data_IF_818865216202
#
_entry.id   IF_818865216202
#
_cell.length_a   1.000
_cell.length_b   1.000
_cell.length_c   1.000
_cell.angle_alpha   90.00
_cell.angle_beta   90.00
_cell.angle_gamma   90.00
#
_symmetry.space_group_name_H-M   'P 1'
#
loop_
_entity.id
_entity.type
_entity.pdbx_description
1 polymer ?
#
# COMPACT_ATOMS: atom_id res chain seq x y z
N UNK A 1 47.36 -50.66 -48.44
CA UNK A 1 47.81 -49.26 -48.87
C UNK A 1 46.48 -48.97 -49.63
N UNK A 2 46.03 -47.81 -49.95
CA UNK A 2 44.68 -46.61 -50.13
C UNK A 2 43.88 -47.23 -48.85
N UNK A 3 43.69 -46.29 -47.97
CA UNK A 3 43.58 -44.69 -47.36
C UNK A 3 42.03 -44.42 -48.00
N UNK A 4 41.64 -43.52 -46.44
CA UNK A 4 40.47 -43.65 -46.30
C UNK A 4 39.93 -42.17 -47.25
N UNK A 5 38.44 -42.17 -46.86
CA UNK A 5 38.26 -41.15 -47.05
C UNK A 5 36.61 -40.59 -45.87
N UNK A 6 36.12 -40.14 -44.89
CA UNK A 6 35.32 -40.16 -44.40
C UNK A 6 34.62 -38.95 -44.65
N UNK A 7 33.39 -38.69 -44.76
CA UNK A 7 33.34 -37.32 -45.24
C UNK A 7 32.07 -37.07 -44.28
N UNK A 8 32.39 -35.96 -42.73
CA UNK A 8 31.34 -35.79 -42.08
C UNK A 8 30.76 -34.53 -42.90
N UNK A 9 29.75 -34.66 -43.11
CA UNK A 9 28.74 -33.43 -43.80
C UNK A 9 28.44 -32.65 -42.32
N UNK A 10 28.74 -31.22 -42.58
CA UNK A 10 28.46 -29.96 -41.84
C UNK A 10 27.42 -29.44 -41.80
N UNK A 11 26.02 -29.76 -40.67
CA UNK A 11 25.26 -28.90 -41.18
C UNK A 11 25.71 -27.32 -40.56
N UNK A 12 25.40 -26.46 -41.51
CA UNK A 12 25.28 -25.23 -41.29
C UNK A 12 24.60 -24.40 -40.85
N UNK A 13 24.03 -24.13 -39.21
CA UNK A 13 23.24 -23.81 -38.68
C UNK A 13 23.14 -22.71 -39.01
N UNK A 14 22.41 -21.42 -39.78
CA UNK A 14 22.10 -20.77 -40.02
C UNK A 14 21.47 -19.84 -39.10
N UNK A 15 22.21 -18.97 -38.52
CA UNK A 15 21.20 -18.39 -37.26
C UNK A 15 20.92 -17.12 -37.77
N UNK A 16 19.65 -17.24 -38.45
CA UNK A 16 18.85 -15.97 -38.73
C UNK A 16 19.07 -14.73 -37.72
N UNK A 17 19.76 -13.84 -37.69
CA UNK A 17 19.75 -12.32 -37.01
C UNK A 17 17.56 -12.17 -37.55
N UNK A 18 17.14 -12.70 -36.88
CA UNK A 18 16.01 -12.04 -37.21
C UNK A 18 16.06 -10.42 -35.66
N UNK A 19 15.38 -9.40 -36.27
CA UNK A 19 15.21 -8.21 -35.74
C UNK A 19 13.89 -8.70 -34.97
N UNK A 20 14.28 -8.81 -33.46
CA UNK A 20 13.07 -9.46 -32.47
C UNK A 20 12.24 -7.54 -33.10
N UNK A 21 10.90 -7.58 -33.97
CA UNK A 21 10.19 -6.38 -33.05
C UNK A 21 10.01 -6.16 -32.05
N UNK A 22 9.91 -4.96 -31.36
CA UNK A 22 9.64 -4.74 -29.90
C UNK A 22 7.69 -5.44 -29.73
N UNK A 23 7.82 -6.30 -28.67
CA UNK A 23 6.58 -6.49 -28.44
C UNK A 23 5.23 -5.03 -28.82
N UNK A 24 5.05 -5.29 -29.43
CA UNK A 24 3.81 -4.70 -29.60
C UNK A 24 2.82 -4.63 -28.14
N UNK A 25 2.20 -3.87 -27.31
CA UNK A 25 1.34 -4.11 -26.25
C UNK A 25 0.11 -4.60 -26.40
N UNK A 26 -0.44 -5.72 -25.58
CA UNK A 26 -1.96 -6.01 -26.09
C UNK A 26 -2.78 -4.56 -25.86
N UNK A 27 -3.32 -4.61 -26.75
CA UNK A 27 -4.82 -3.16 -26.77
C UNK A 27 -5.74 -3.25 -25.96
N UNK A 28 -5.49 -3.04 -24.78
CA UNK A 28 -6.84 -3.12 -24.15
C UNK A 28 -6.57 -2.26 -22.77
N UNK A 29 -5.31 -2.07 -22.35
CA UNK A 29 -4.68 -1.71 -20.77
C UNK A 29 -5.36 -0.41 -20.90
N UNK A 30 -5.88 -0.03 -19.69
CA UNK A 30 -6.71 1.67 -19.41
C UNK A 30 -6.29 1.71 -17.86
N UNK A 31 -6.44 2.70 -16.95
CA UNK A 31 -6.78 3.24 -15.51
C UNK A 31 -8.07 3.34 -15.88
N UNK A 32 -9.03 2.86 -15.81
CA UNK A 32 -10.57 2.90 -16.02
C UNK A 32 -11.63 2.69 -15.14
N UNK A 33 -10.78 1.51 -13.74
CA UNK A 33 -11.46 1.03 -12.73
C UNK A 33 -11.24 2.40 -11.92
N UNK A 34 -12.65 3.45 -11.85
CA UNK A 34 -12.10 4.22 -10.68
C UNK A 34 -12.96 4.49 -9.29
N UNK A 35 -12.70 3.90 -8.33
CA UNK A 35 -12.93 4.13 -6.89
C UNK A 35 -12.71 5.43 -6.08
N UNK A 36 -13.71 5.99 -6.50
CA UNK A 36 -13.86 7.39 -5.38
C UNK A 36 -15.71 7.52 -4.78
N UNK A 37 -15.37 8.76 -3.77
CA UNK A 37 -16.48 9.31 -3.57
C UNK A 37 -16.13 11.11 -3.65
N UNK A 38 -17.36 11.47 -3.34
CA UNK A 38 -17.28 13.35 -3.29
C UNK A 38 -16.15 13.60 -2.58
N UNK A 39 -15.35 13.22 -1.49
CA UNK A 39 -14.52 13.62 -1.09
C UNK A 39 -14.01 12.11 -0.50
N UNK A 40 -12.83 12.53 0.78
CA UNK A 40 -12.12 11.19 1.11
C UNK A 40 -12.48 10.10 1.80
N UNK A 41 -13.94 10.33 2.39
CA UNK A 41 -14.74 9.66 3.46
C UNK A 41 -15.81 8.57 2.56
N UNK A 42 -16.39 9.53 1.04
CA UNK A 42 -16.94 8.25 0.51
C UNK A 42 -15.76 7.89 -0.46
N UNK A 43 -15.26 8.31 -0.77
CA UNK A 43 -13.74 7.23 -1.52
C UNK A 43 -13.03 6.21 -0.32
N UNK A 44 -13.06 6.27 0.92
CA UNK A 44 -13.13 5.48 1.86
C UNK A 44 -14.51 4.23 1.42
N UNK A 45 -15.52 4.58 1.69
CA UNK A 45 -16.47 3.76 1.46
C UNK A 45 -16.48 2.92 0.19
N UNK A 46 -16.57 3.50 -0.92
CA UNK A 46 -16.14 3.40 -2.18
C UNK A 46 -15.43 2.19 -2.15
N UNK A 47 -14.12 2.19 -1.50
CA UNK A 47 -12.84 1.02 -1.52
C UNK A 47 -13.70 -0.18 -0.69
N UNK A 48 -14.11 0.60 0.59
CA UNK A 48 -14.92 -0.28 1.28
C UNK A 48 -16.13 -1.29 1.04
N UNK A 49 -16.60 -1.11 -0.21
CA UNK A 49 -17.83 -1.76 -0.92
C UNK A 49 -17.30 -2.58 -2.05
N UNK A 50 -16.06 -2.05 -2.32
CA UNK A 50 -15.03 -3.01 -3.37
C UNK A 50 -14.74 -4.46 -2.68
N UNK A 51 -14.27 -4.17 -1.42
CA UNK A 51 -13.72 -5.09 -0.80
C UNK A 51 -15.01 -5.71 -0.48
N UNK A 52 -15.50 -5.72 0.18
CA UNK A 52 -16.84 -6.15 1.30
C UNK A 52 -18.05 -6.06 0.22
N UNK A 53 -18.69 -6.32 -0.79
CA UNK A 53 -19.85 -6.17 -1.72
C UNK A 53 -21.08 -6.12 -1.02
N UNK A 54 -21.28 -7.33 -0.39
CA UNK A 54 -22.60 -7.71 0.64
C UNK A 54 -22.72 -7.28 1.64
N UNK A 55 -24.16 -7.00 2.20
CA UNK A 55 -24.25 -6.22 3.46
C UNK A 55 -24.01 -7.38 4.58
N UNK A 56 -23.44 -7.02 5.97
CA UNK A 56 -22.83 -8.17 6.08
C UNK A 56 -21.94 -8.41 6.18
N UNK A 57 -20.89 -8.72 5.42
CA UNK A 57 -19.83 -9.16 4.77
C UNK A 57 -18.35 -9.16 5.70
N UNK A 58 -18.65 -7.92 7.08
CA UNK A 58 -17.19 -7.85 7.85
C UNK A 58 -17.40 -7.51 9.42
N UNK A 59 -16.93 -8.58 9.71
CA UNK A 59 -16.87 -8.88 11.23
C UNK A 59 -16.10 -7.28 11.84
N UNK A 60 -15.40 -6.59 11.56
CA UNK A 60 -14.32 -5.54 11.84
C UNK A 60 -14.48 -4.07 11.12
N UNK A 61 -14.12 -3.51 11.25
CA UNK A 61 -13.27 -2.18 10.65
C UNK A 61 -12.51 -2.06 11.39
N UNK A 62 -11.61 -0.73 10.42
CA UNK A 62 -10.05 0.02 10.63
C UNK A 62 -10.92 1.07 10.75
N UNK A 63 -10.79 2.06 11.65
CA UNK A 63 -11.10 3.31 11.80
C UNK A 63 -10.11 4.15 12.06
N UNK A 64 -9.84 5.33 10.90
CA UNK A 64 -8.54 6.34 11.12
C UNK A 64 -9.49 7.87 11.27
N UNK A 65 -8.68 8.61 11.53
CA UNK A 65 -8.89 10.18 11.18
C UNK A 65 -8.75 10.40 9.86
N UNK A 66 -9.46 10.90 8.91
CA UNK A 66 -8.92 10.92 7.74
C UNK A 66 -8.58 12.53 7.19
N UNK A 67 -7.65 13.35 8.58
CA UNK A 67 -7.17 14.57 8.26
C UNK A 67 -5.64 14.55 9.18
N UNK A 68 -5.70 13.98 9.85
CA UNK A 68 -4.63 12.85 10.73
C UNK A 68 -3.57 11.72 10.38
N UNK A 69 -3.58 11.41 9.23
CA UNK A 69 -3.41 10.08 8.74
C UNK A 69 -2.13 9.56 9.31
N UNK A 70 -1.20 10.17 9.25
CA UNK A 70 0.18 9.61 9.83
C UNK A 70 -0.26 8.92 11.09
N UNK A 71 -1.23 8.82 11.78
CA UNK A 71 -1.35 8.20 12.82
C UNK A 71 -1.97 6.70 12.47
N UNK A 72 -2.23 7.21 11.29
CA UNK A 72 -3.20 6.11 10.33
C UNK A 72 -2.36 4.74 9.52
N UNK A 73 -1.03 5.32 9.28
CA UNK A 73 0.43 4.48 8.60
C UNK A 73 0.33 3.16 8.21
N UNK A 74 -0.29 2.18 9.58
CA UNK A 74 0.36 1.14 10.10
C UNK A 74 -0.89 0.56 9.73
N UNK A 75 -1.88 1.49 9.99
CA UNK A 75 -3.17 0.87 9.85
C UNK A 75 -4.06 -0.52 8.97
N UNK A 76 -3.07 -0.23 7.60
CA UNK A 76 -3.07 -1.33 6.66
C UNK A 76 -2.92 -2.73 7.64
N UNK A 77 -1.82 -2.83 7.80
CA UNK A 77 -1.11 -3.77 8.56
C UNK A 77 -2.41 -4.40 9.34
N UNK A 78 -2.75 -3.77 10.60
CA UNK A 78 -3.96 -3.99 11.54
C UNK A 78 -5.30 -4.59 10.49
N UNK A 79 -5.68 -3.72 9.51
CA UNK A 79 -6.78 -4.06 8.33
C UNK A 79 -6.83 -5.44 7.69
N UNK A 80 -5.25 -6.05 7.59
CA UNK A 80 -4.63 -7.17 7.10
C UNK A 80 -5.26 -8.18 8.23
N UNK A 81 -5.04 -8.09 9.47
CA UNK A 81 -5.07 -9.11 10.45
C UNK A 81 -6.36 -9.38 10.60
N UNK A 82 -7.23 -8.27 10.74
CA UNK A 82 -9.07 -8.32 11.05
C UNK A 82 -9.29 -8.26 9.47
N UNK A 83 -8.81 -8.73 8.52
CA UNK A 83 -9.67 -8.71 7.11
C UNK A 83 -10.65 -7.48 7.05
N UNK A 84 -10.14 -6.44 7.06
CA UNK A 84 -11.41 -5.03 7.00
C UNK A 84 -11.03 -4.48 6.59
N UNK A 85 -11.98 -3.61 6.21
CA UNK A 85 -11.89 -2.31 5.37
C UNK A 85 -11.29 -1.22 6.30
N UNK A 86 -10.98 0.09 6.01
CA UNK A 86 -9.97 0.82 6.35
C UNK A 86 -10.98 2.33 5.87
N UNK A 87 -11.63 3.12 7.33
CA UNK A 87 -13.11 3.95 6.97
C UNK A 87 -12.16 5.16 7.62
N UNK A 88 -12.65 6.19 7.43
CA UNK A 88 -12.55 7.80 7.84
C UNK A 88 -13.27 8.43 8.77
N UNK A 89 -12.82 9.27 9.83
CA UNK A 89 -13.82 9.56 10.99
C UNK A 89 -13.27 11.46 10.43
N UNK A 90 -14.41 12.16 10.50
CA UNK A 90 -13.32 13.70 11.00
C UNK A 90 -13.26 13.64 12.35
N UNK A 91 -12.04 15.02 12.16
CA UNK A 91 -11.88 15.68 13.87
C UNK A 91 -13.24 16.22 14.41
N UNK A 92 -13.00 15.08 15.55
CA UNK A 92 -14.24 15.57 16.21
C UNK A 92 -15.97 14.34 16.19
N UNK A 93 -16.05 14.13 15.28
CA UNK A 93 -17.22 13.38 14.52
C UNK A 93 -16.99 12.17 13.37
N UNK A 94 -18.23 11.40 13.15
CA UNK A 94 -18.22 10.31 12.12
C UNK A 94 -19.08 10.84 11.11
N UNK A 95 -18.43 11.36 9.96
CA UNK A 95 -19.52 11.13 8.89
C UNK A 95 -20.82 10.27 8.97
N UNK A 96 -21.72 10.63 8.41
CA UNK A 96 -22.87 10.08 7.98
C UNK A 96 -22.40 8.84 6.96
N UNK A 97 -21.58 9.26 6.12
CA UNK A 97 -21.45 8.27 4.90
C UNK A 97 -20.67 6.92 5.56
N UNK A 98 -19.88 7.59 6.91
CA UNK A 98 -18.92 5.99 7.21
C UNK A 98 -19.74 5.76 8.22
N UNK A 99 -20.75 6.38 9.19
CA UNK A 99 -21.16 5.34 9.97
C UNK A 99 -22.20 4.76 9.20
N UNK A 100 -22.72 5.02 8.06
CA UNK A 100 -24.22 3.69 7.56
C UNK A 100 -23.22 2.54 6.44
N UNK A 101 -21.64 3.07 5.95
CA UNK A 101 -21.54 1.81 5.82
C UNK A 101 -20.52 1.04 7.05
N UNK A 102 -20.39 1.63 8.23
CA UNK A 102 -20.27 0.31 9.14
C UNK A 102 -21.04 -0.11 9.50
N UNK A 103 -22.40 0.24 9.53
CA UNK A 103 -23.59 -0.34 9.66
C UNK A 103 -23.91 -0.88 8.36
N UNK A 104 -23.43 -0.77 7.09
CA UNK A 104 -23.80 -1.78 6.01
C UNK A 104 -22.87 -2.69 6.15
N UNK A 105 -22.01 -2.96 6.44
CA UNK A 105 -20.72 -3.53 6.68
C UNK A 105 -21.73 -5.07 7.97
N UNK A 106 -22.35 -4.74 8.93
CA UNK A 106 -22.54 -5.41 10.03
C UNK A 106 -21.24 -5.35 10.49
N UNK A 107 -20.61 -4.51 10.88
CA UNK A 107 -19.40 -4.88 11.74
C UNK A 107 -19.72 -4.58 13.65
N UNK A 108 -19.33 -5.61 13.89
CA UNK A 108 -19.72 -5.70 15.60
C UNK A 108 -18.25 -5.33 16.07
N UNK A 109 -16.77 -5.40 15.84
CA UNK A 109 -16.04 -4.93 16.04
C UNK A 109 -15.27 -3.39 15.54
N UNK A 110 -14.99 -2.49 16.15
CA UNK A 110 -14.47 -0.86 15.97
C UNK A 110 -13.12 -0.74 16.32
N UNK A 111 -11.94 -0.73 15.10
CA UNK A 111 -11.01 -0.69 15.65
C UNK A 111 -10.32 0.73 15.29
N UNK A 112 -10.19 1.40 16.41
CA UNK A 112 -10.02 3.10 16.08
C UNK A 112 -8.61 3.18 16.57
N UNK A 113 -7.28 3.42 15.11
CA UNK A 113 -6.43 3.83 15.42
C UNK A 113 -5.80 5.24 15.62
N UNK A 114 -5.50 5.55 16.68
CA UNK A 114 -5.03 7.04 16.78
C UNK A 114 -6.23 7.75 17.98
N UNK A 115 -5.23 8.55 19.14
CA UNK A 115 -5.55 9.09 20.11
C UNK A 115 -7.27 9.96 20.18
N UNK A 116 -7.29 10.04 21.19
CA UNK A 116 -8.67 10.86 21.64
C UNK A 116 -9.26 12.48 20.70
N UNK A 117 -7.32 13.14 20.50
CA UNK A 117 -7.61 14.12 19.90
C UNK A 117 -7.84 13.90 18.11
N UNK A 118 -7.81 12.40 17.92
CA UNK A 118 -8.44 12.32 16.36
C UNK A 118 -9.69 12.00 16.75
N UNK A 119 -9.91 11.13 17.16
CA UNK A 119 -11.33 10.60 17.35
C UNK A 119 -11.80 10.65 18.73
N UNK A 120 -12.60 11.93 18.97
CA UNK A 120 -13.03 11.67 20.58
C UNK A 120 -13.39 10.26 21.14
N UNK A 121 -13.40 10.49 22.40
CA UNK A 121 -13.62 9.46 23.54
C UNK A 121 -15.64 9.23 23.42
N UNK A 122 -16.35 10.36 23.31
CA UNK A 122 -17.38 10.52 23.07
C UNK A 122 -18.17 9.88 21.88
N UNK A 123 -17.16 9.57 20.64
CA UNK A 123 -17.68 8.64 19.76
C UNK A 123 -17.35 7.20 19.97
N UNK A 124 -16.51 6.91 20.70
CA UNK A 124 -16.44 5.60 21.34
C UNK A 124 -17.17 5.24 21.71
N UNK A 125 -17.76 5.75 23.03
CA UNK A 125 -18.83 5.89 23.62
C UNK A 125 -19.90 5.57 23.24
N UNK A 126 -20.22 6.49 21.69
CA UNK A 126 -21.60 6.24 21.19
C UNK A 126 -21.55 4.72 20.02
N UNK A 127 -20.69 4.22 19.78
CA UNK A 127 -20.79 2.84 19.20
C UNK A 127 -20.42 2.03 20.47
N UNK A 128 -19.96 2.05 21.38
CA UNK A 128 -20.27 1.09 22.51
C UNK A 128 -21.89 1.15 22.82
N UNK A 129 -22.43 2.05 23.17
CA UNK A 129 -24.02 2.31 23.67
C UNK A 129 -24.70 2.10 22.24
N UNK A 130 -24.23 1.74 21.18
CA UNK A 130 -25.14 1.43 20.18
C UNK A 130 -24.64 -0.42 19.61
N UNK A 131 -24.21 -1.13 20.68
CA UNK A 131 -23.57 -2.65 20.64
C UNK A 131 -22.62 -3.43 20.21
N UNK A 132 -21.49 -2.20 19.87
CA UNK A 132 -20.61 -2.63 18.67
C UNK A 132 -19.38 -2.87 20.02
N UNK A 133 -18.21 -3.62 20.12
CA UNK A 133 -17.49 -3.76 20.49
C UNK A 133 -16.26 -2.94 20.00
N UNK A 134 -15.55 -1.55 20.98
CA UNK A 134 -14.90 -0.43 20.75
C UNK A 134 -13.57 -0.50 21.18
N UNK A 135 -12.09 -1.35 20.20
CA UNK A 135 -10.95 -1.23 20.67
C UNK A 135 -10.32 0.19 19.77
N UNK A 136 -9.24 0.66 20.99
CA UNK A 136 -8.81 1.77 20.82
C UNK A 136 -6.95 1.38 20.85
N UNK A 137 -6.15 1.47 19.79
CA UNK A 137 -4.57 1.28 19.80
C UNK A 137 -4.03 3.09 19.53
N UNK A 138 -3.44 3.49 20.79
CA UNK A 138 -3.08 4.73 20.10
C UNK A 138 -1.76 5.06 21.45
N UNK A 139 -0.68 5.77 20.77
CA UNK A 139 0.49 5.58 21.80
C UNK A 139 0.17 7.76 22.03
N UNK A 140 1.47 7.88 23.01
CA UNK A 140 1.70 9.50 22.86
C UNK A 140 1.85 9.99 21.87
N UNK A 141 2.53 9.06 20.67
CA UNK A 141 2.85 10.00 19.79
C UNK A 141 2.49 8.79 18.08
N UNK A 142 3.07 9.39 17.03
CA UNK A 142 3.11 8.16 15.69
C UNK A 142 3.73 7.24 16.19
N UNK A 143 4.93 6.98 16.68
CA UNK A 143 6.30 6.04 16.35
C UNK A 143 5.83 5.56 18.38
N UNK A 144 4.78 5.44 18.90
CA UNK A 144 4.56 4.80 19.93
C UNK A 144 3.24 4.05 19.46
N UNK A 145 2.34 4.43 18.63
CA UNK A 145 1.07 4.52 17.99
C UNK A 145 1.69 3.07 16.85
N UNK A 146 2.44 3.53 16.35
CA UNK A 146 2.87 2.70 15.24
C UNK A 146 3.37 1.25 16.16
N UNK A 147 3.99 1.32 17.01
CA UNK A 147 4.86 0.10 18.15
C UNK A 147 3.31 -1.06 18.27
N UNK A 148 2.37 -0.04 18.99
CA UNK A 148 1.22 -0.36 19.41
C UNK A 148 0.93 -1.65 18.70
N UNK A 149 0.28 -0.14 17.38
CA UNK A 149 -0.20 -1.69 15.99
C UNK A 149 0.13 -2.54 15.54
N UNK A 150 1.75 -2.48 15.86
CA UNK A 150 2.77 -3.79 15.10
C UNK A 150 2.61 -5.09 16.11
N UNK A 151 2.01 -4.72 17.25
CA UNK A 151 1.95 -5.51 18.28
C UNK A 151 0.49 -5.69 18.55
N UNK A 152 -0.24 -5.58 17.51
CA UNK A 152 -1.61 -6.30 18.05
C UNK A 152 -2.19 -7.27 17.10
N UNK A 153 -1.27 -8.08 16.45
CA UNK A 153 -1.18 -9.77 16.99
C UNK A 153 -1.28 -10.80 17.72
N UNK A 154 -2.23 -11.51 18.21
CA UNK A 154 -1.95 -12.05 19.45
C UNK A 154 -1.80 -13.30 19.03
N UNK A 155 -1.26 -14.07 17.87
CA UNK A 155 -0.76 -14.98 17.55
C UNK A 155 0.28 -15.43 18.33
N UNK A 156 1.02 -14.38 18.30
CA UNK A 156 2.30 -15.15 19.27
C UNK A 156 3.73 -15.72 17.90
N UNK A 157 3.21 -15.49 17.20
CA UNK A 157 4.11 -15.74 16.14
C UNK A 157 4.71 -14.55 15.63
N UNK A 158 5.97 -14.74 15.15
CA UNK A 158 6.59 -13.57 14.92
C UNK A 158 6.56 -13.19 13.47
N UNK A 159 6.31 -11.87 12.97
CA UNK A 159 5.99 -11.85 11.91
C UNK A 159 7.20 -12.02 10.72
N UNK A 160 7.23 -12.40 9.54
CA UNK A 160 7.88 -12.84 8.55
C UNK A 160 8.83 -11.81 8.19
N UNK A 161 8.47 -10.46 8.02
CA UNK A 161 9.01 -8.93 7.75
C UNK A 161 8.70 -8.19 8.71
N UNK A 162 8.94 -6.86 8.72
CA UNK A 162 8.51 -5.71 9.50
C UNK A 162 9.26 -4.47 8.74
N UNK A 163 8.16 -3.86 8.14
CA UNK A 163 8.79 -2.25 7.24
C UNK A 163 9.03 -1.27 8.18
N UNK A 164 9.82 -0.50 8.26
CA UNK A 164 10.34 0.79 9.00
C UNK A 164 10.27 1.61 8.06
N UNK A 165 9.27 2.87 8.27
CA UNK A 165 9.51 4.24 7.75
C UNK A 165 9.89 5.00 8.64
N UNK A 166 10.20 6.85 7.12
CA UNK A 166 10.07 7.71 8.35
C UNK A 166 8.70 8.10 8.29
N UNK A 167 8.84 8.44 10.11
CA UNK A 167 7.24 8.84 10.34
C UNK A 167 7.01 10.85 10.30
N UNK A 168 8.48 11.36 9.39
CA UNK A 168 7.87 13.02 9.04
C UNK A 168 7.75 12.83 7.52
N UNK A 169 8.00 11.35 6.85
CA UNK A 169 7.69 11.59 5.32
C UNK A 169 6.85 10.36 5.30
N UNK A 170 5.11 10.25 4.42
CA UNK A 170 4.52 9.38 5.20
C UNK A 170 4.29 8.60 3.64
N UNK A 171 5.20 9.19 2.51
CA UNK A 171 4.55 8.31 1.13
C UNK A 171 4.80 7.01 1.15
N UNK A 172 6.14 6.62 2.09
CA UNK A 172 7.03 5.57 1.85
C UNK A 172 6.01 4.26 2.68
N UNK A 173 5.67 4.67 4.18
CA UNK A 173 4.95 3.81 4.34
C UNK A 173 3.45 2.96 3.97
N UNK A 174 2.85 4.56 3.19
CA UNK A 174 1.72 4.30 2.37
C UNK A 174 1.67 3.17 0.93
N UNK A 175 3.13 3.32 0.56
CA UNK A 175 3.47 2.13 -0.52
C UNK A 175 3.39 1.10 -0.42
N UNK A 176 4.19 0.48 1.07
CA UNK A 176 3.60 -0.52 1.61
C UNK A 176 2.33 -0.98 1.97
N UNK A 177 1.40 0.11 2.40
CA UNK A 177 -0.14 -0.86 2.85
C UNK A 177 -0.79 -1.95 2.35
N UNK A 178 -0.36 -2.22 0.84
CA UNK A 178 -1.44 -3.27 0.77
C UNK A 178 -0.20 -4.53 0.53
N UNK A 179 1.15 -4.48 0.30
CA UNK A 179 1.86 -5.70 1.02
C UNK A 179 1.52 -6.01 2.55
N UNK A 180 1.66 -4.73 3.38
CA UNK A 180 1.22 -4.82 5.06
C UNK A 180 0.26 -5.99 4.93
N UNK A 181 -1.42 -5.51 4.47
CA UNK A 181 -2.11 -6.04 4.57
C UNK A 181 -2.60 -7.29 3.77
N UNK A 182 -1.98 -7.84 2.90
CA UNK A 182 -1.62 -9.00 2.13
C UNK A 182 -0.80 -9.76 2.64
N UNK A 183 -0.05 -9.76 3.52
CA UNK A 183 1.17 -10.33 4.21
C UNK A 183 1.25 -10.52 5.94
N UNK A 184 0.50 -9.49 6.31
CA UNK A 184 0.50 -9.44 7.84
C UNK A 184 1.54 -8.32 8.06
N UNK A 185 2.53 -8.00 7.50
CA UNK A 185 3.48 -7.23 8.05
C UNK A 185 3.36 -5.90 8.58
N UNK A 186 3.89 -6.05 9.59
CA UNK A 186 4.22 -4.80 10.50
C UNK A 186 4.38 -3.82 10.00
N UNK A 187 4.52 -2.75 10.41
CA UNK A 187 4.88 -0.78 9.64
C UNK A 187 5.29 -0.51 11.08
N UNK A 188 6.41 -0.36 11.75
CA UNK A 188 6.74 0.43 12.18
C UNK A 188 7.26 1.87 11.61
N UNK A 189 7.54 3.57 12.53
CA UNK A 189 7.84 4.59 12.13
C UNK A 189 9.21 4.88 12.79
N UNK A 190 10.11 5.60 12.12
CA UNK A 190 11.16 6.04 12.55
C UNK A 190 11.86 7.81 12.72
N UNK A 191 12.05 8.66 12.95
CA UNK A 191 12.82 9.53 12.96
C UNK A 191 13.85 9.16 11.93
N UNK A 192 14.42 10.11 10.71
CA UNK A 192 15.19 9.87 9.92
C UNK A 192 16.78 9.87 10.92
N UNK A 193 16.64 10.62 11.65
CA UNK A 193 17.92 10.79 12.03
C UNK A 193 18.43 9.84 13.78
N UNK A 194 17.28 9.96 14.15
CA UNK A 194 17.24 8.67 15.53
C UNK A 194 16.07 7.56 15.40
N UNK A 195 16.39 6.73 16.37
CA UNK A 195 15.78 5.67 16.44
C UNK A 195 14.96 6.04 17.66
N UNK A 196 13.51 6.08 17.72
CA UNK A 196 12.38 6.48 18.74
C UNK A 196 12.44 4.85 19.90
N UNK A 197 12.46 5.22 20.92
CA UNK A 197 12.87 4.17 21.92
C UNK A 197 11.32 3.01 21.73
N UNK A 198 9.98 3.23 21.49
CA UNK A 198 9.02 2.51 20.82
C UNK A 198 9.04 1.82 20.02
N UNK A 199 9.94 2.48 18.77
CA UNK A 199 10.51 1.65 17.90
C UNK A 199 11.09 0.10 18.48
N UNK A 200 12.54 0.61 18.75
CA UNK A 200 13.46 0.18 19.13
C UNK A 200 12.76 -1.37 19.98
N UNK A 201 11.49 -0.92 20.89
CA UNK A 201 11.02 -1.90 21.76
C UNK A 201 10.46 -2.78 20.92
N UNK A 202 9.66 -2.46 20.60
CA UNK A 202 8.42 -3.03 19.28
C UNK A 202 9.32 -4.12 18.18
N UNK A 203 10.65 -3.45 18.15
CA UNK A 203 11.68 -4.91 17.42
C UNK A 203 12.00 -5.43 17.96
N UNK A 204 12.40 -5.44 18.96
CA UNK A 204 12.96 -6.84 19.94
C UNK A 204 11.50 -7.83 20.62
N UNK A 205 10.26 -6.98 20.84
CA UNK A 205 9.33 -7.58 21.10
C UNK A 205 8.45 -8.68 19.70
N UNK A 206 8.75 -7.71 18.74
CA UNK A 206 8.28 -8.73 17.39
C UNK A 206 9.04 -10.19 17.44
N UNK A 207 10.13 -9.73 17.31
CA UNK A 207 11.47 -10.77 17.48
C UNK A 207 11.94 -11.18 15.89
N UNK A 208 11.29 -10.45 15.27
CA UNK A 208 12.00 -10.63 13.84
C UNK A 208 13.08 -10.17 13.72
N UNK A 209 13.44 -10.77 12.10
CA UNK A 209 15.17 -10.45 12.08
C UNK A 209 15.17 -9.68 10.45
N UNK A 210 14.52 -9.73 9.61
CA UNK A 210 13.85 -9.41 8.33
C UNK A 210 13.12 -7.86 8.13
N UNK A 211 14.07 -6.79 8.22
CA UNK A 211 13.87 -5.42 8.32
C UNK A 211 13.90 -4.55 7.28
N UNK A 212 13.18 -4.24 6.74
CA UNK A 212 12.72 -4.14 5.30
C UNK A 212 12.44 -2.11 5.61
N UNK A 213 13.54 -1.39 5.07
CA UNK A 213 13.98 -0.05 5.34
C UNK A 213 13.03 0.65 4.35
N UNK A 214 11.72 1.25 4.30
CA UNK A 214 11.59 2.09 3.16
C UNK A 214 12.05 3.36 3.03
N UNK A 215 12.12 4.64 2.06
CA UNK A 215 12.49 5.37 1.85
C UNK A 215 13.87 6.00 2.11
N UNK A 216 14.34 6.92 1.29
CA UNK A 216 15.86 7.25 1.24
C UNK A 216 16.55 8.22 2.63
N UNK A 217 15.27 9.17 3.45
CA UNK A 217 15.27 9.63 4.03
C UNK A 217 15.93 9.18 5.38
N UNK A 218 16.09 8.07 5.81
CA UNK A 218 16.27 7.39 6.87
C UNK A 218 17.76 7.34 6.55
N UNK A 219 18.42 7.84 7.41
CA UNK A 219 19.90 7.84 7.88
C UNK A 219 20.59 6.59 7.71
N UNK A 220 21.96 6.15 7.48
CA UNK A 220 22.40 4.80 7.61
C UNK A 220 22.99 4.67 8.98
N UNK A 221 23.01 5.73 9.59
CA UNK A 221 22.87 5.75 11.16
C UNK A 221 22.09 4.76 11.98
N UNK A 222 21.09 5.52 11.10
CA UNK A 222 19.70 4.74 11.88
C UNK A 222 19.02 3.66 11.05
N UNK A 223 19.65 3.45 9.89
CA UNK A 223 19.15 2.20 9.18
C UNK A 223 20.00 0.85 9.95
N UNK A 224 21.65 1.23 10.51
CA UNK A 224 22.49 0.21 11.06
C UNK A 224 22.07 -0.01 12.83
N UNK A 225 21.00 0.99 13.07
CA UNK A 225 20.78 1.06 14.30
C UNK A 225 19.42 0.31 14.61
N UNK A 226 18.53 0.71 13.29
CA UNK A 226 16.97 -0.62 13.27
C UNK A 226 17.59 -1.84 12.73
N UNK A 227 18.72 -1.82 12.44
CA UNK A 227 19.15 -3.49 11.72
C UNK A 227 18.43 -3.99 11.05
N UNK A 228 18.97 -2.85 9.88
CA UNK A 228 17.60 -2.98 8.62
C UNK A 228 18.60 -4.05 7.82
N UNK A 229 17.96 -5.22 7.00
CA UNK A 229 18.52 -5.85 6.42
C UNK A 229 18.43 -5.73 4.80
N UNK A 230 17.29 -4.62 4.48
CA UNK A 230 17.28 -4.06 3.30
C UNK A 230 16.64 -2.66 3.19
N UNK A 231 17.21 -1.78 2.16
CA UNK A 231 16.93 -0.82 1.58
C UNK A 231 16.13 -0.74 0.36
N UNK A 232 14.65 -0.61 0.68
CA UNK A 232 13.87 -0.06 -0.63
C UNK A 232 13.65 1.50 -1.00
N UNK A 233 14.26 2.45 -1.60
CA UNK A 233 14.04 3.77 -1.39
C UNK A 233 14.43 4.20 -3.19
N UNK A 234 13.43 5.45 -3.25
CA UNK A 234 13.98 5.91 -4.62
C UNK A 234 14.23 7.20 -4.25
N UNK A 235 14.51 8.03 -5.69
CA UNK A 235 14.87 9.39 -5.27
C UNK A 235 13.57 10.70 -5.15
N UNK A 236 12.38 9.76 -5.11
CA UNK A 236 11.10 10.57 -5.06
C UNK A 236 10.06 9.33 -4.05
N UNK A 237 8.79 9.69 -3.88
CA UNK A 237 8.27 8.95 -3.47
C UNK A 237 7.35 7.86 -4.25
N UNK A 238 7.49 8.63 -5.57
CA UNK A 238 7.01 7.66 -6.82
C UNK A 238 7.71 6.75 -7.34
N UNK A 239 9.30 6.60 -7.69
CA UNK A 239 9.97 6.04 -7.72
C UNK A 239 10.36 4.90 -6.49
N UNK A 240 10.21 5.04 -4.79
CA UNK A 240 10.15 4.20 -4.05
C UNK A 240 8.92 3.29 -4.19
N UNK A 241 7.72 4.02 -4.69
CA UNK A 241 6.52 3.62 -4.50
C UNK A 241 6.48 2.45 -5.37
N UNK A 242 7.02 2.42 -6.74
CA UNK A 242 7.85 1.60 -7.80
C UNK A 242 8.32 0.64 -7.42
N UNK A 243 9.58 1.23 -6.61
CA UNK A 243 10.46 -0.15 -6.45
C UNK A 243 9.60 -1.33 -5.29
N UNK A 244 8.83 -0.87 -4.35
CA UNK A 244 8.21 -1.53 -3.49
C UNK A 244 6.96 -2.53 -4.47
N UNK A 245 6.14 -1.73 -5.64
CA UNK A 245 5.30 -2.51 -6.34
C UNK A 245 6.53 -3.72 -7.07
N UNK A 246 7.74 -3.45 -7.66
CA UNK A 246 8.39 -4.13 -8.01
C UNK A 246 9.12 -5.46 -6.93
N UNK A 247 9.13 -4.97 -5.58
CA UNK A 247 9.30 -5.76 -4.85
C UNK A 247 8.27 -6.90 -4.50
N UNK A 248 6.94 -6.59 -4.55
CA UNK A 248 5.84 -7.01 -4.13
C UNK A 248 5.57 -8.24 -5.31
N UNK A 249 5.79 -7.75 -6.63
CA UNK A 249 5.60 -8.72 -7.78
C UNK A 249 7.00 -10.02 -7.37
N UNK A 250 7.80 -9.50 -7.41
CA UNK A 250 9.08 -10.23 -7.31
C UNK A 250 8.52 -11.49 -6.09
N UNK A 251 8.53 -10.72 -5.03
CA UNK A 251 8.99 -11.94 -3.66
C UNK A 251 7.74 -11.98 -2.92
N UNK A 252 6.20 -11.36 -2.80
CA UNK A 252 5.05 -11.52 -2.38
C UNK A 252 4.21 -11.91 -3.26
N UNK A 253 4.20 -12.32 -4.66
CA UNK A 253 3.01 -12.96 -5.37
C UNK A 253 2.42 -11.86 -5.61
N UNK A 254 2.16 -10.40 -5.90
CA UNK A 254 1.40 -9.23 -6.66
C UNK A 254 1.28 -9.71 -7.90
N UNK A 255 0.50 -9.65 -8.31
CA UNK A 255 -0.22 -9.62 -10.05
C UNK A 255 1.02 -8.49 -10.75
N UNK A 256 2.28 -9.08 -11.63
CA UNK A 256 2.76 -8.14 -12.60
C UNK A 256 1.39 -7.28 -13.41
N UNK A 257 0.25 -8.17 -13.76
CA UNK A 257 -1.00 -7.56 -15.05
C UNK A 257 -1.92 -6.50 -14.71
N UNK A 258 -1.39 -6.15 -13.59
CA UNK A 258 -2.62 -5.00 -12.99
C UNK A 258 -1.68 -3.82 -11.81
N UNK A 259 -2.37 -2.94 -11.83
CA UNK A 259 -1.45 -1.87 -11.16
C UNK A 259 -2.70 -0.61 -10.41
N UNK A 260 -2.22 -0.44 -9.38
CA UNK A 260 -3.46 1.17 -9.05
C UNK A 260 -2.47 2.61 -9.03
N UNK A 261 -3.65 3.49 -8.89
CA UNK A 261 -2.70 4.86 -8.66
C UNK A 261 -3.64 5.35 -7.95
N UNK A 262 -3.22 6.58 -7.40
CA UNK A 262 -3.46 7.45 -6.20
C UNK A 262 -2.80 8.64 -6.58
N UNK A 263 -3.44 9.62 -5.60
CA UNK A 263 -2.91 11.19 -5.86
C UNK A 263 -1.09 11.11 -4.86
N UNK A 264 -0.44 12.06 -5.91
CA UNK A 264 0.90 12.15 -5.39
C UNK A 264 1.14 13.04 -4.58
N UNK A 265 0.19 14.14 -3.82
CA UNK A 265 0.50 14.89 -2.51
C UNK A 265 0.23 14.55 -1.21
N UNK A 266 0.49 15.00 -0.65
CA UNK A 266 0.21 14.30 0.57
C UNK A 266 -0.85 15.33 1.31
N UNK A 267 -1.55 16.02 0.51
CA UNK A 267 -2.89 16.03 0.48
C UNK A 267 -4.18 14.85 -0.57
N UNK A 268 -3.34 14.08 -1.04
CA UNK A 268 -4.46 13.20 -1.96
C UNK A 268 -3.48 12.15 -1.78
N UNK A 269 -2.69 11.81 -1.33
CA UNK A 269 -2.20 10.27 -0.73
C UNK A 269 -2.66 9.57 0.31
N UNK A 270 -3.68 10.23 0.57
CA UNK A 270 -4.36 9.89 1.79
C UNK A 270 -5.53 8.71 0.89
N UNK A 271 -5.88 8.90 0.13
CA UNK A 271 -6.34 7.29 -0.91
C UNK A 271 -6.24 6.33 -0.36
N UNK A 272 -4.06 6.12 -0.47
CA UNK A 272 -3.15 5.13 -0.87
C UNK A 272 -3.88 4.03 0.55
N UNK A 273 -4.05 4.75 1.91
CA UNK A 273 -4.58 3.98 3.07
C UNK A 273 -6.06 3.39 3.01
N UNK A 274 -7.03 3.69 2.17
CA UNK A 274 -8.26 3.34 2.06
C UNK A 274 -8.50 2.38 0.56
N UNK A 275 -7.57 2.99 -0.37
CA UNK A 275 -6.70 1.91 -1.52
C UNK A 275 -6.12 0.44 -0.88
N UNK A 276 -5.33 0.37 0.45
CA UNK A 276 -4.44 -0.43 0.49
C UNK A 276 -4.81 -1.94 0.83
N UNK A 277 -6.53 -2.33 1.60
CA UNK A 277 -6.60 -3.22 1.78
C UNK A 277 -7.66 -3.76 0.20
N UNK A 278 -8.06 -3.17 -0.75
CA UNK A 278 -8.59 -4.06 -1.73
C UNK A 278 -7.34 -4.24 -2.88
N UNK A 279 -6.47 -3.13 -2.51
CA UNK A 279 -5.44 -3.53 -3.50
C UNK A 279 -4.25 -4.55 -2.70
N UNK A 280 -4.13 -5.10 -1.69
CA UNK A 280 -3.33 -6.09 -0.62
C UNK A 280 -4.45 -7.63 -0.95
N UNK A 281 -5.89 -7.26 -1.16
CA UNK A 281 -6.68 -8.80 -1.16
C UNK A 281 -6.34 -9.13 -2.64
N UNK A 282 -6.55 -8.37 -3.70
CA UNK A 282 -6.04 -8.53 -4.78
C UNK A 282 -4.80 -8.59 -5.55
N UNK A 283 -3.71 -8.10 -4.86
CA UNK A 283 -2.42 -8.70 -4.81
C UNK A 283 -1.92 -7.65 -5.84
N UNK A 284 -2.43 -6.16 -5.85
CA UNK A 284 -2.43 -5.53 -6.79
C UNK A 284 -1.85 -4.24 -6.33
N UNK A 285 -0.29 -4.09 -7.46
CA UNK A 285 0.62 -2.96 -6.74
C UNK A 285 0.13 -1.54 -7.17
N UNK A 286 0.69 -0.59 -6.00
CA UNK A 286 0.24 0.91 -5.86
C UNK A 286 1.45 1.64 -5.91
N UNK A 287 0.68 3.18 -7.07
CA UNK A 287 2.14 3.58 -7.45
C UNK A 287 1.13 5.36 -7.01
N UNK A 288 2.43 5.84 -7.09
CA UNK A 288 1.79 7.11 -6.59
C UNK A 288 1.91 8.25 -7.90
N UNK A 289 0.52 9.14 -8.31
CA UNK A 289 1.33 9.91 -9.34
C UNK A 289 1.91 11.40 -8.76
N UNK A 290 2.54 12.11 -10.09
CA UNK A 290 3.19 13.36 -10.26
C UNK A 290 2.42 14.23 -8.79
N UNK A 291 3.56 15.02 -8.37
CA UNK A 291 3.05 16.37 -7.35
C UNK A 291 2.66 17.36 -8.07
N UNK A 292 2.57 17.47 -9.28
CA UNK A 292 2.01 18.31 -10.80
C UNK A 292 0.60 18.02 -11.10
N UNK A 293 0.21 17.28 -10.53
CA UNK A 293 -0.91 16.21 -10.95
C UNK A 293 -0.66 15.11 -12.35
N UNK A 294 0.42 15.53 -13.11
CA UNK A 294 0.76 14.61 -13.78
C UNK A 294 1.14 13.11 -13.28
N UNK A 295 1.74 12.10 -14.39
CA UNK A 295 1.81 10.65 -13.83
C UNK A 295 3.01 10.60 -13.25
N UNK A 296 4.07 12.12 -13.04
CA UNK A 296 5.45 11.90 -12.70
C UNK A 296 6.57 10.58 -12.80
N UNK A 297 7.59 11.49 -12.87
CA UNK A 297 8.90 10.32 -13.78
C UNK A 297 8.84 9.07 -13.27
N UNK A 298 8.99 8.91 -11.99
CA UNK A 298 9.10 7.49 -11.56
C UNK A 298 7.83 6.45 -11.75
N UNK A 299 6.63 6.77 -12.02
CA UNK A 299 5.59 6.76 -12.50
C UNK A 299 5.71 6.04 -13.80
N UNK A 300 6.21 7.57 -14.71
CA UNK A 300 6.12 7.06 -16.01
C UNK A 300 6.87 6.04 -16.46
N UNK A 301 8.27 5.83 -15.62
CA UNK A 301 9.49 4.93 -15.88
C UNK A 301 8.89 3.25 -16.10
N UNK A 302 8.15 3.36 -14.46
CA UNK A 302 7.82 2.38 -14.32
C UNK A 302 6.93 1.39 -14.70
N UNK A 303 5.51 2.23 -15.47
CA UNK A 303 4.55 1.73 -16.35
C UNK A 303 4.76 1.17 -18.07
N UNK A 304 5.95 2.52 -18.51
CA UNK A 304 6.64 1.77 -19.41
C UNK A 304 7.28 0.80 -20.00
N UNK A 305 8.09 0.26 -18.54
CA UNK A 305 9.62 -1.32 -18.36
C UNK A 305 8.05 -2.46 -17.79
N UNK A 306 6.84 -2.39 -17.85
CA UNK A 306 5.76 -3.00 -17.59
C UNK A 306 4.98 -2.96 -18.23
N UNK A 307 4.95 -2.30 -19.16
CA UNK A 307 3.97 -2.48 -20.48
C UNK A 307 3.84 -3.87 -21.35
N UNK A 308 4.71 -5.16 -21.41
CA UNK A 308 4.33 -6.11 -21.98
C UNK A 308 3.66 -6.97 -20.76
N UNK A 309 4.03 -6.71 -19.27
CA UNK A 309 3.01 -7.79 -18.33
C UNK A 309 1.52 -7.36 -18.47
N UNK A 310 1.06 -6.16 -18.63
CA UNK A 310 -0.32 -5.13 -18.02
C UNK A 310 -1.03 -5.95 -19.56
N UNK A 311 -1.81 -7.42 -18.56
CA UNK A 311 -3.16 -7.50 -19.38
C UNK A 311 -4.65 -7.42 -18.28
N UNK A 312 -4.03 -7.02 -16.97
CA UNK A 312 -5.26 -7.64 -16.13
C UNK A 312 -5.80 -5.38 -16.11
N UNK A 313 -6.24 -5.01 -14.42
CA UNK A 313 -7.09 -4.17 -14.14
C UNK A 313 -5.85 -2.32 -13.66
N UNK A 314 -6.21 -1.66 -15.03
CA UNK A 314 -6.17 -0.56 -14.18
C UNK A 314 -6.74 0.67 -13.44
N UNK A 315 -5.95 0.46 -11.95
CA UNK A 315 -6.97 1.13 -10.95
C UNK A 315 -6.95 2.58 -10.46
N UNK A 316 -8.08 3.13 -10.06
CA UNK A 316 -7.65 5.05 -9.76
C UNK A 316 -8.12 4.95 -8.30
N UNK A 317 -7.82 5.15 -7.44
CA UNK A 317 -8.36 5.10 -5.71
C UNK A 317 -8.31 7.18 -5.94
N UNK A 318 -9.33 7.48 -5.79
CA UNK A 318 -9.47 8.75 -5.75
C UNK A 318 -10.21 9.71 -6.55
N UNK A 319 -10.60 10.47 -6.30
CA UNK A 319 -11.66 11.58 -7.37
C UNK A 319 -10.86 12.17 -8.33
N UNK A 320 -11.52 13.19 -9.44
CA UNK A 320 -10.35 13.85 -10.46
C UNK A 320 -9.31 14.91 -9.70
N UNK A 321 -10.11 15.33 -8.52
CA UNK A 321 -8.95 16.08 -7.83
C UNK A 321 -7.96 15.74 -7.56
N UNK A 322 -7.85 13.89 -7.08
CA UNK A 322 -6.45 13.29 -6.50
C UNK A 322 -5.77 13.00 -7.75
N UNK A 323 -6.39 12.40 -8.99
CA UNK A 323 -6.01 12.00 -10.05
C UNK A 323 -7.03 12.07 -11.03
N UNK A 324 -5.99 13.15 -11.57
CA UNK A 324 -7.15 13.17 -13.03
C UNK A 324 -8.10 13.15 -14.10
N UNK A 325 -8.53 12.91 -14.86
CA UNK A 325 -8.94 12.14 -16.15
C UNK A 325 -7.86 11.36 -17.01
N UNK A 326 -7.15 12.86 -17.01
CA UNK A 326 -6.00 13.16 -18.05
C UNK A 326 -5.05 12.90 -17.62
N UNK A 327 -4.68 12.99 -15.95
CA UNK A 327 -3.38 11.74 -15.61
C UNK A 327 -3.75 10.25 -16.11
N UNK A 328 -4.90 9.88 -15.60
CA UNK A 328 -5.38 8.38 -15.71
C UNK A 328 -5.40 7.78 -17.58
N UNK A 329 -5.43 8.86 -18.30
CA UNK A 329 -5.50 8.64 -19.85
C UNK A 329 -4.03 8.93 -20.00
N UNK A 330 -3.41 9.19 -19.50
CA UNK A 330 -1.34 9.78 -19.99
C UNK A 330 -0.89 8.31 -19.72
N UNK A 331 -1.24 7.97 -17.99
CA UNK A 331 -0.47 6.77 -17.49
C UNK A 331 -0.99 5.53 -18.27
N UNK A 332 -2.23 5.31 -18.78
CA UNK A 332 -2.99 4.53 -19.46
C UNK A 332 -2.21 4.47 -21.08
N UNK A 333 -1.66 5.51 -21.72
CA UNK A 333 -1.04 5.54 -22.86
C UNK A 333 0.63 4.79 -22.55
N UNK A 334 1.16 4.99 -21.37
CA UNK A 334 2.54 4.84 -21.06
C UNK A 334 2.53 3.15 -20.55
N UNK A 335 1.52 2.71 -20.41
CA UNK A 335 1.06 1.35 -19.95
C UNK A 335 0.70 0.61 -21.66
N UNK A 336 0.93 1.34 -22.75
CA UNK A 336 0.29 0.65 -23.95
C UNK A 336 1.51 0.64 -25.00
#
# INVERSE_FOLDING_TARGET
MKKSLTVTAAVALLVGLGTAAPAQAAPGFAFDQRISGADRFATAVAASKLLEPTDGSATDVVVVNGYATVDGLTASYLAGLRSAPILYTDTGSVPAVTAAEIDRLGADDVWIVGGTNRVPQAQQDAWAAAGKTVHRIAGADRYETAALVAEADDSGDAPEQVFIASGTGTADALAAGPVAWARNYPILLTDPASVPAATAAALGELGTTNRVVLGGSITDAVYGQLGGTERIAGASRQETAAKVADDAIANENFDPQSVALVGGTDATAVDALAAAPVAGSQGVPLLFTGFDGGVGEGTSAYLTAHRADYAGTGWVFGGEPSVSQATADAASALAR
#
